data_IF_200339149151
#
_entry.id   IF_200339149151
#
_cell.length_a   1.000
_cell.length_b   1.000
_cell.length_c   1.000
_cell.angle_alpha   90.00
_cell.angle_beta   90.00
_cell.angle_gamma   90.00
#
_symmetry.space_group_name_H-M   'P 1'
#
loop_
_entity.id
_entity.type
_entity.pdbx_description
1 polymer ?
#
# COMPACT_ATOMS: atom_id res chain seq x y z
N UNK A 1 -1.55 13.17 -14.47
CA UNK A 1 -2.52 11.60 -14.38
C UNK A 1 -2.89 11.51 -12.82
N UNK A 2 -4.09 10.93 -12.67
CA UNK A 2 -4.55 10.35 -11.38
C UNK A 2 -4.05 9.45 -11.01
N UNK A 3 -3.06 9.29 -10.15
CA UNK A 3 -2.62 7.89 -9.53
C UNK A 3 -3.01 7.44 -8.62
N UNK A 4 -2.85 6.13 -8.06
CA UNK A 4 -3.94 5.79 -6.25
C UNK A 4 -2.52 5.05 -6.15
N UNK A 5 -1.85 4.93 -5.25
CA UNK A 5 -1.22 3.85 -4.76
C UNK A 5 -1.87 3.00 -3.91
N UNK A 6 -1.76 1.89 -3.98
CA UNK A 6 -2.81 0.71 -3.06
C UNK A 6 -1.77 -0.32 -2.42
N UNK A 7 -1.89 -0.14 -0.89
CA UNK A 7 -1.53 -1.16 -0.26
C UNK A 7 -1.89 -2.27 0.97
N UNK A 8 -1.48 -3.06 0.11
CA UNK A 8 -2.32 -4.68 0.97
C UNK A 8 -1.46 -4.86 2.42
N UNK A 9 -2.27 -5.04 3.53
CA UNK A 9 -1.44 -5.07 4.68
C UNK A 9 -2.71 -6.18 5.57
N UNK A 10 -2.03 -7.62 5.84
CA UNK A 10 -2.43 -8.26 6.45
C UNK A 10 -2.52 -8.28 8.29
N UNK A 11 -3.09 -8.73 8.90
CA UNK A 11 -3.14 -8.53 10.42
C UNK A 11 -1.95 -8.56 10.98
N UNK A 12 -1.40 -7.22 11.52
CA UNK A 12 0.18 -6.94 12.22
C UNK A 12 0.56 -8.01 12.53
N UNK A 13 0.13 -9.04 13.34
CA UNK A 13 0.60 -10.27 14.11
C UNK A 13 1.07 -11.50 13.40
N UNK A 14 0.07 -11.57 11.85
CA UNK A 14 -0.01 -13.15 11.16
C UNK A 14 1.10 -11.91 9.92
N UNK A 15 1.25 -11.08 10.30
CA UNK A 15 2.17 -10.53 8.97
C UNK A 15 4.10 -11.08 9.48
N UNK A 16 4.70 -11.62 8.10
CA UNK A 16 6.17 -11.14 8.38
C UNK A 16 6.21 -12.96 8.96
N UNK A 17 5.32 -13.78 8.74
CA UNK A 17 5.48 -15.17 9.07
C UNK A 17 6.53 -16.09 8.97
N UNK A 18 7.08 -16.05 8.25
CA UNK A 18 8.65 -16.26 7.83
C UNK A 18 9.58 -16.03 8.44
N UNK A 19 9.53 -15.25 9.23
CA UNK A 19 10.87 -14.69 10.44
C UNK A 19 10.00 -14.52 11.77
N UNK A 20 8.91 -15.78 12.02
CA UNK A 20 8.48 -16.01 13.32
C UNK A 20 8.96 -16.48 14.31
N UNK A 21 10.13 -17.33 13.55
CA UNK A 21 11.03 -18.03 14.48
C UNK A 21 12.44 -16.84 15.05
N UNK A 22 12.19 -15.95 14.96
CA UNK A 22 13.19 -14.70 15.58
C UNK A 22 12.49 -13.71 16.30
N UNK A 23 11.55 -13.60 15.53
CA UNK A 23 10.96 -12.22 15.97
C UNK A 23 8.83 -13.02 16.94
N UNK A 24 8.70 -12.38 17.83
CA UNK A 24 7.41 -12.72 18.50
C UNK A 24 6.16 -12.07 17.71
N UNK A 25 4.92 -12.51 17.96
CA UNK A 25 3.85 -12.01 17.04
C UNK A 25 3.57 -10.49 17.42
N UNK A 26 4.27 -9.91 18.59
CA UNK A 26 4.08 -8.07 18.59
C UNK A 26 5.28 -7.70 18.67
N UNK A 27 6.80 -8.15 18.23
CA UNK A 27 7.35 -7.36 17.26
C UNK A 27 7.49 -7.61 15.99
N UNK A 28 6.81 -8.42 15.06
CA UNK A 28 6.08 -8.43 14.05
C UNK A 28 5.38 -7.59 13.76
N UNK A 29 4.49 -7.23 14.54
CA UNK A 29 3.32 -6.37 14.53
C UNK A 29 3.97 -4.53 14.23
N UNK A 30 4.93 -4.52 15.12
CA UNK A 30 5.52 -3.36 15.45
C UNK A 30 6.72 -3.05 14.25
N UNK A 31 7.22 -4.16 13.63
CA UNK A 31 7.84 -4.11 12.42
C UNK A 31 7.13 -3.67 10.90
N UNK A 32 5.96 -4.57 11.30
CA UNK A 32 4.73 -4.21 10.11
C UNK A 32 4.09 -3.09 10.24
N UNK A 33 4.22 -2.77 11.23
CA UNK A 33 3.72 -1.01 11.72
C UNK A 33 4.56 0.02 11.10
N UNK A 34 6.02 -0.09 11.52
CA UNK A 34 6.63 0.56 11.19
C UNK A 34 7.09 0.69 9.35
N UNK A 35 7.37 -0.46 8.71
CA UNK A 35 7.67 -0.52 7.54
C UNK A 35 6.02 -0.13 6.66
N UNK A 36 5.40 0.02 6.67
CA UNK A 36 3.97 0.31 6.11
C UNK A 36 3.50 1.60 6.47
N UNK A 37 4.34 2.13 7.69
CA UNK A 37 4.20 3.47 7.49
C UNK A 37 5.31 4.20 7.03
N UNK A 38 6.52 3.72 6.57
CA UNK A 38 7.46 4.73 6.17
C UNK A 38 6.72 4.93 4.77
N UNK A 39 6.49 3.36 4.20
CA UNK A 39 6.06 3.09 2.97
C UNK A 39 4.86 4.15 2.11
N UNK A 40 3.67 4.40 3.54
CA UNK A 40 2.87 5.81 3.40
C UNK A 40 3.82 6.61 3.24
N UNK A 41 4.84 7.26 4.13
CA UNK A 41 5.30 8.45 4.45
C UNK A 41 5.73 8.56 2.98
N UNK A 42 7.24 7.99 2.47
CA UNK A 42 7.35 7.50 0.98
C UNK A 42 6.90 8.08 0.38
N UNK A 43 5.37 7.58 -0.36
CA UNK A 43 4.54 7.58 -1.24
C UNK A 43 3.90 9.01 -1.20
N UNK A 44 3.82 9.70 0.36
CA UNK A 44 3.33 10.85 0.23
C UNK A 44 4.17 12.28 -0.16
N UNK A 45 5.45 11.76 -0.57
CA UNK A 45 6.45 12.83 -1.09
C UNK A 45 6.32 12.76 -2.11
N UNK A 46 5.93 11.59 -2.94
CA UNK A 46 6.32 11.22 -4.71
C UNK A 46 4.81 12.42 -5.16
N UNK A 47 5.25 13.57 -5.87
CA UNK A 47 3.91 14.79 -5.97
C UNK A 47 2.97 13.62 -7.26
N UNK A 48 3.28 12.38 -7.96
CA UNK A 48 2.52 12.28 -8.92
C UNK A 48 1.44 11.08 -8.93
N UNK A 49 1.67 10.38 -7.15
CA UNK A 49 0.80 10.25 -6.38
C UNK A 49 -0.54 10.64 -5.87
N UNK A 50 -1.52 10.49 -6.57
CA UNK A 50 -2.94 11.65 -5.99
C UNK A 50 -3.48 10.78 -4.95
N UNK A 51 -3.27 9.63 -4.04
CA UNK A 51 -3.60 9.24 -3.11
C UNK A 51 -3.44 7.82 -2.93
N UNK A 52 -3.16 7.24 -1.32
CA UNK A 52 -2.55 6.23 -0.64
C UNK A 52 -3.70 5.54 -0.40
N UNK A 53 -4.12 4.25 -0.48
CA UNK A 53 -5.46 3.35 0.00
C UNK A 53 -5.00 2.38 0.23
N UNK A 54 -4.98 2.10 2.02
CA UNK A 54 -4.24 1.12 2.21
C UNK A 54 -5.70 0.13 3.09
N UNK A 55 -5.90 -1.12 2.41
CA UNK A 55 -6.80 -2.48 2.24
C UNK A 55 -6.11 -3.70 3.61
N UNK A 56 -7.02 -3.75 4.56
CA UNK A 56 -6.62 -4.63 5.44
C UNK A 56 -8.65 -4.52 6.01
N UNK A 57 -8.08 -6.34 6.83
CA UNK A 57 -9.42 -6.42 7.32
C UNK A 57 -8.71 -6.41 9.28
N UNK A 58 -7.30 -5.62 9.42
CA UNK A 58 -6.83 -5.30 10.87
C UNK A 58 -7.44 -4.07 10.95
N UNK A 59 -8.27 -3.41 12.09
CA UNK A 59 -8.23 -2.17 12.48
C UNK A 59 -7.38 -1.47 12.60
N UNK A 60 -6.43 -2.16 13.29
CA UNK A 60 -4.95 -1.38 14.05
C UNK A 60 -4.06 -1.18 12.75
N UNK A 61 -4.17 -2.03 12.00
CA UNK A 61 -3.31 -1.89 10.44
C UNK A 61 -4.32 -0.25 10.41
N UNK A 62 -5.43 -0.44 9.95
CA UNK A 62 -6.07 0.59 9.27
C UNK A 62 -6.06 1.96 10.24
N UNK A 63 -6.18 1.70 11.21
CA UNK A 63 -5.98 3.36 12.18
C UNK A 63 -4.51 3.64 12.19
N UNK A 64 -3.43 2.96 11.87
CA UNK A 64 -2.31 3.37 11.88
C UNK A 64 -2.29 4.30 10.06
N UNK A 65 -2.62 3.51 9.23
CA UNK A 65 -2.84 3.80 8.12
C UNK A 65 -3.32 5.57 7.78
N UNK A 66 -4.04 5.57 8.57
CA UNK A 66 -4.97 7.17 8.56
C UNK A 66 -4.09 8.02 9.77
N UNK A 67 -3.31 7.38 10.15
CA UNK A 67 -2.46 8.34 11.20
C UNK A 67 -1.15 8.95 10.50
N UNK A 68 -0.87 8.44 9.73
CA UNK A 68 0.13 8.65 8.23
C UNK A 68 -0.61 9.19 7.08
N UNK A 69 -1.99 9.91 7.25
CA UNK A 69 -2.93 10.41 5.93
C UNK A 69 -2.96 9.42 5.23
N UNK A 70 -3.13 7.64 5.00
CA UNK A 70 -3.69 7.11 3.78
C UNK A 70 -5.07 7.51 3.93
N UNK A 71 -5.83 6.71 3.10
CA UNK A 71 -7.08 6.61 2.77
C UNK A 71 -7.25 4.69 3.18
N UNK A 72 -8.53 4.53 3.78
CA UNK A 72 -8.20 3.17 4.21
C UNK A 72 -9.37 2.18 3.47
N UNK A 73 -9.57 1.14 3.42
CA UNK A 73 -10.42 0.13 2.97
C UNK A 73 -10.47 -0.88 4.15
N UNK A 74 -11.22 -1.54 4.67
CA UNK A 74 -11.57 -2.60 6.09
C UNK A 74 -12.51 -3.46 5.10
N UNK A 75 -11.50 -4.53 5.36
CA UNK A 75 -12.43 -6.09 4.30
C UNK A 75 -13.02 -6.85 5.59
N UNK A 76 -14.04 -7.04 5.71
CA UNK A 76 -14.99 -7.84 6.44
C UNK A 76 -14.45 -9.19 6.82
N UNK A 77 -13.92 -10.00 5.47
CA UNK A 77 -13.85 -11.34 5.90
C UNK A 77 -12.30 -11.53 5.58
N UNK A 78 -12.04 -13.33 5.16
CA UNK A 78 -10.64 -13.49 5.29
C UNK A 78 -10.29 -13.24 3.63
N UNK A 79 -10.41 -12.61 2.86
CA UNK A 79 -10.25 -12.58 1.24
C UNK A 79 -9.08 -13.10 0.62
N UNK A 80 -8.91 -13.47 -0.47
CA UNK A 80 -7.85 -13.50 -1.43
C UNK A 80 -7.35 -12.34 -1.44
N UNK A 81 -5.90 -12.49 -1.73
CA UNK A 81 -5.51 -10.93 -1.88
C UNK A 81 -5.73 -10.50 -3.25
N UNK A 82 -5.91 -11.05 -4.26
CA UNK A 82 -6.28 -10.40 -5.52
C UNK A 82 -7.56 -10.10 -5.53
N UNK A 83 -8.22 -10.55 -4.53
CA UNK A 83 -9.83 -9.94 -4.86
C UNK A 83 -10.06 -8.46 -4.09
N UNK A 84 -9.18 -8.78 -3.45
CA UNK A 84 -9.37 -7.19 -2.14
C UNK A 84 -8.16 -5.94 -2.98
N UNK A 85 -7.19 -6.31 -3.92
CA UNK A 85 -6.67 -5.58 -4.95
C UNK A 85 -7.74 -5.71 -6.03
N UNK A 86 -8.55 -6.46 -6.75
CA UNK A 86 -9.68 -6.17 -7.09
C UNK A 86 -10.44 -4.98 -7.11
N UNK A 87 -10.99 -4.93 -5.76
CA UNK A 87 -12.07 -4.56 -5.55
C UNK A 87 -11.69 -2.85 -5.11
N UNK A 88 -9.99 -3.12 -4.26
CA UNK A 88 -9.31 -1.87 -3.99
C UNK A 88 -9.37 -0.67 -5.40
N UNK A 89 -9.05 -1.91 -6.69
CA UNK A 89 -9.00 -0.74 -7.80
C UNK A 89 -10.00 -0.10 -8.33
N UNK A 90 -11.54 -1.04 -8.11
CA UNK A 90 -12.64 -0.55 -8.51
C UNK A 90 -12.85 0.75 -7.82
N UNK A 91 -12.89 0.60 -6.52
CA UNK A 91 -12.99 2.10 -5.30
C UNK A 91 -11.81 3.00 -6.02
N UNK A 92 -10.65 2.75 -6.49
CA UNK A 92 -9.69 3.76 -7.51
C UNK A 92 -10.79 4.49 -8.55
N UNK A 93 -10.93 3.31 -9.17
CA UNK A 93 -11.46 3.76 -10.50
C UNK A 93 -12.80 4.59 -9.98
N UNK A 94 -13.64 3.98 -9.31
CA UNK A 94 -14.99 5.00 -9.28
C UNK A 94 -14.89 6.30 -8.21
N UNK A 95 -13.68 6.30 -8.30
CA UNK A 95 -13.10 7.86 -7.17
C UNK A 95 -11.88 8.55 -8.59
N UNK A 96 -12.42 8.11 -9.89
CA UNK A 96 -11.83 8.70 -11.36
C UNK A 96 -10.14 9.00 -11.05
N UNK A 97 -9.48 7.83 -10.58
CA UNK A 97 -8.20 7.48 -11.05
C UNK A 97 -8.29 6.60 -11.97
N UNK A 98 -7.48 7.40 -12.54
CA UNK A 98 -6.84 6.57 -14.43
C UNK A 98 -5.79 5.80 -14.06
N UNK A 99 -5.37 5.33 -13.13
CA UNK A 99 -4.32 4.19 -12.77
C UNK A 99 -3.73 4.02 -11.51
N UNK A 100 -3.52 2.81 -11.27
CA UNK A 100 -3.08 2.07 -9.69
C UNK A 100 -1.84 1.60 -9.81
N UNK A 101 -1.07 1.85 -8.80
CA UNK A 101 0.25 1.35 -8.24
C UNK A 101 0.07 0.50 -6.87
N UNK A 102 0.58 -0.77 -7.69
CA UNK A 102 0.18 -1.45 -5.88
C UNK A 102 1.77 -1.90 -5.76
N UNK A 103 1.98 -1.93 -4.12
CA UNK A 103 3.30 -1.73 -3.28
C UNK A 103 3.01 -2.86 -2.57
N UNK A 104 3.74 -3.30 -1.82
CA UNK A 104 3.86 -4.25 -0.88
C UNK A 104 4.37 -3.45 0.42
N UNK A 105 3.59 -3.66 1.72
CA UNK A 105 3.91 -2.94 2.88
C UNK A 105 4.83 -3.22 3.50
N UNK A 106 6.05 -3.62 3.02
CA UNK A 106 6.69 -4.04 3.22
C UNK A 106 8.73 -4.02 2.56
N UNK A 107 8.25 -2.62 2.64
CA UNK A 107 9.73 -2.18 1.24
C UNK A 107 10.20 -1.30 2.29
N UNK A 108 11.43 -1.78 3.25
CA UNK A 108 12.61 -1.00 4.10
C UNK A 108 13.39 -0.49 3.31
N UNK A 109 13.64 -0.15 2.13
CA UNK A 109 14.40 0.81 1.20
C UNK A 109 13.74 1.52 0.03
N UNK A 110 12.33 1.85 0.12
CA UNK A 110 11.61 2.30 -0.76
C UNK A 110 12.13 3.85 -0.61
N UNK A 111 12.21 4.31 -1.77
CA UNK A 111 12.71 5.43 -2.38
C UNK A 111 11.48 6.41 -2.71
N UNK A 112 11.61 7.67 -2.80
CA UNK A 112 10.46 8.92 -3.65
C UNK A 112 11.08 8.16 -5.28
N UNK A 113 12.27 8.19 -5.12
CA UNK A 113 13.10 8.16 -6.88
C UNK A 113 12.56 6.37 -6.99
N UNK A 114 12.84 5.62 -6.47
CA UNK A 114 12.04 4.44 -7.15
C UNK A 114 10.65 4.45 -7.54
N UNK A 115 9.74 5.19 -6.47
CA UNK A 115 8.32 5.39 -6.99
C UNK A 115 7.96 6.05 -8.52
N UNK A 116 8.63 7.40 -8.40
CA UNK A 116 8.79 8.27 -9.44
C UNK A 116 9.14 7.05 -11.25
N UNK A 117 10.43 6.42 -11.07
CA UNK A 117 10.76 5.52 -11.73
C UNK A 117 9.74 4.36 -12.05
N UNK A 118 8.78 3.86 -11.39
CA UNK A 118 7.66 3.49 -11.77
C UNK A 118 7.00 3.97 -12.64
N UNK A 119 6.79 5.40 -12.05
CA UNK A 119 5.61 6.03 -12.21
C UNK A 119 5.64 6.54 -13.64
N UNK A 120 6.65 6.89 -14.37
CA UNK A 120 7.43 6.80 -15.49
C UNK A 120 7.23 6.27 -16.38
N UNK A 121 7.67 4.75 -16.15
CA UNK A 121 7.16 3.30 -17.40
C UNK A 121 5.93 3.38 -17.19
N UNK A 122 5.24 3.48 -16.11
CA UNK A 122 3.49 3.22 -16.11
C UNK A 122 2.73 4.68 -16.96
N UNK A 123 3.31 5.82 -17.23
CA UNK A 123 2.97 6.92 -17.78
C UNK A 123 3.23 6.55 -19.28
N UNK A 124 1.74 6.53 -20.29
CA UNK A 124 2.33 6.99 -21.40
C UNK A 124 2.68 8.00 -21.99
N UNK A 125 3.72 8.58 -21.53
CA UNK A 125 4.44 9.63 -22.70
C UNK A 125 4.65 8.91 -24.11
N UNK A 126 3.80 9.11 -24.94
CA UNK A 126 4.34 9.28 -26.26
C UNK A 126 5.25 8.36 -26.72
N UNK A 127 4.97 6.79 -26.74
CA UNK A 127 5.20 5.69 -27.76
C UNK A 127 5.32 7.09 -29.20
N UNK A 128 5.78 7.61 -29.81
CA UNK A 128 6.04 7.68 -30.60
C UNK A 128 6.22 6.39 -31.88
N UNK A 129 5.86 6.46 -32.66
CA UNK A 129 5.88 5.77 -33.92
C UNK A 129 4.93 4.27 -33.79
#
# INVERSE_FOLDING_TARGET
MNIWAIIPVKPLRDSKSRISHILSGDERAELTSYLMGRTIDVLSEVMAISRTLVVSRDPAALKIARQHGASTYGETEKQDLNLALTRASHIAAAQKANCVLVLPSDLPLLTVEDVEMMVDVASPAVRDG
#
